data_IF_217919145855
#
_entry.id   IF_217919145855
#
_cell.length_a   1.000
_cell.length_b   1.000
_cell.length_c   1.000
_cell.angle_alpha   90.00
_cell.angle_beta   90.00
_cell.angle_gamma   90.00
#
_symmetry.space_group_name_H-M   'P 1'
#
loop_
_entity.id
_entity.type
_entity.pdbx_description
1 polymer ?
#
# COMPACT_ATOMS: atom_id res chain seq x y z
N UNK A 1 18.93 28.37 7.06
CA UNK A 1 17.73 28.03 6.93
C UNK A 1 17.43 26.68 6.57
N UNK A 2 18.51 25.94 5.80
CA UNK A 2 18.14 24.60 4.99
C UNK A 2 18.62 23.49 5.77
N UNK A 3 19.39 23.87 6.95
CA UNK A 3 19.84 22.61 7.61
C UNK A 3 18.64 21.73 8.13
N UNK A 4 17.73 22.00 9.09
CA UNK A 4 16.70 21.04 9.37
C UNK A 4 15.91 20.39 8.21
N UNK A 5 15.42 20.84 6.99
CA UNK A 5 14.65 20.28 5.67
C UNK A 5 15.55 18.93 5.52
N UNK A 6 16.73 19.47 5.24
CA UNK A 6 17.77 18.31 5.03
C UNK A 6 18.00 17.09 5.95
N UNK A 7 17.76 17.59 7.36
CA UNK A 7 18.02 16.78 8.30
C UNK A 7 16.57 16.09 8.43
N UNK A 8 15.44 16.05 8.60
CA UNK A 8 14.35 15.75 8.56
C UNK A 8 13.64 14.71 7.37
N UNK A 9 13.89 15.20 6.27
CA UNK A 9 13.46 15.08 5.07
C UNK A 9 14.58 14.58 4.03
N UNK A 10 15.50 13.03 4.30
CA UNK A 10 16.47 13.36 3.32
C UNK A 10 16.27 13.31 1.56
N UNK A 11 15.11 12.32 1.68
CA UNK A 11 14.40 12.29 0.37
C UNK A 11 13.62 13.07 -0.25
N UNK A 12 13.86 14.60 -0.13
CA UNK A 12 12.99 15.54 -0.33
C UNK A 12 13.61 16.77 -1.44
N UNK A 13 14.06 16.52 -2.47
CA UNK A 13 15.24 17.59 -2.69
C UNK A 13 14.37 18.62 -3.56
N UNK A 14 15.11 20.01 -3.79
CA UNK A 14 14.80 20.74 -3.97
C UNK A 14 14.96 21.37 -5.11
N UNK A 15 13.87 21.45 -6.39
CA UNK A 15 13.80 21.80 -7.76
C UNK A 15 14.11 22.89 -8.38
N UNK A 16 14.88 24.06 -6.97
CA UNK A 16 15.06 25.17 -7.58
C UNK A 16 15.64 25.96 -6.76
N UNK A 17 16.85 27.11 -7.05
CA UNK A 17 17.61 27.56 -5.88
C UNK A 17 17.38 28.99 -5.55
N UNK A 18 15.33 28.82 -5.67
CA UNK A 18 15.29 29.99 -4.67
C UNK A 18 14.45 28.74 -3.37
N UNK A 19 14.86 27.76 -3.52
CA UNK A 19 14.14 26.46 -2.45
C UNK A 19 12.36 26.75 -1.94
N UNK A 20 11.73 27.32 -3.47
CA UNK A 20 10.65 26.92 -2.98
C UNK A 20 9.49 26.02 -3.64
N UNK A 21 10.37 24.76 -4.46
CA UNK A 21 9.91 23.59 -5.06
C UNK A 21 10.92 22.51 -4.52
N UNK A 22 10.02 21.82 -4.62
CA UNK A 22 10.54 20.17 -4.00
C UNK A 22 9.89 19.59 -4.26
N UNK A 23 10.32 18.28 -4.73
CA UNK A 23 9.79 16.65 -4.69
C UNK A 23 10.78 15.76 -4.51
N UNK A 24 10.09 14.74 -4.20
CA UNK A 24 10.77 13.48 -4.17
C UNK A 24 9.74 12.54 -2.86
N UNK A 25 10.41 11.94 -2.15
CA UNK A 25 9.33 10.83 -1.08
C UNK A 25 9.27 11.20 0.21
N UNK A 26 8.38 10.68 1.12
CA UNK A 26 7.97 10.73 2.15
C UNK A 26 8.09 9.08 2.53
N UNK A 27 8.73 9.07 3.43
CA UNK A 27 8.84 7.59 4.38
C UNK A 27 7.85 7.87 5.53
N UNK A 28 6.46 7.43 5.95
CA UNK A 28 5.91 7.58 6.69
C UNK A 28 5.49 5.95 7.16
N UNK A 29 5.70 5.51 8.31
CA UNK A 29 5.91 3.89 9.11
C UNK A 29 6.47 3.53 8.12
N UNK A 30 5.78 2.13 7.28
CA UNK A 30 6.29 0.96 6.90
C UNK A 30 6.18 1.16 5.53
N UNK A 31 5.65 3.08 4.88
CA UNK A 31 4.89 3.06 3.05
C UNK A 31 5.76 4.27 2.79
N UNK A 32 5.76 4.22 1.49
CA UNK A 32 6.47 5.52 0.94
C UNK A 32 6.09 5.82 -0.01
N UNK A 33 5.58 7.14 -0.03
CA UNK A 33 4.54 8.10 -0.85
C UNK A 33 5.30 9.09 -1.44
N UNK A 34 5.00 9.06 -3.04
CA UNK A 34 6.06 10.83 -3.86
C UNK A 34 5.15 11.91 -3.38
N UNK A 35 6.10 13.14 -2.86
CA UNK A 35 5.13 14.18 -3.04
C UNK A 35 5.93 15.27 -3.76
N UNK A 36 5.03 15.93 -3.87
CA UNK A 36 5.86 17.18 -4.90
C UNK A 36 5.10 18.48 -3.91
N UNK A 37 6.08 19.34 -3.00
CA UNK A 37 5.78 20.62 -2.58
C UNK A 37 5.91 21.71 -3.09
N UNK A 38 4.98 22.93 -3.19
CA UNK A 38 5.23 23.60 -3.92
C UNK A 38 5.06 24.79 -2.65
N UNK A 39 6.00 26.74 -2.48
CA UNK A 39 5.87 27.37 -1.77
C UNK A 39 5.71 28.70 -2.10
N UNK A 40 4.35 29.04 -1.93
CA UNK A 40 4.53 30.44 -2.58
C UNK A 40 5.02 31.57 -2.00
N UNK A 41 4.80 31.32 -0.79
CA UNK A 41 5.27 33.07 0.56
C UNK A 41 5.93 31.97 1.72
N UNK A 42 7.15 31.65 2.04
CA UNK A 42 7.99 31.39 3.01
C UNK A 42 7.40 31.09 4.45
N UNK A 43 6.82 32.76 4.60
CA UNK A 43 6.43 33.45 5.64
C UNK A 43 4.49 33.53 5.38
N UNK A 44 4.21 32.43 4.04
CA UNK A 44 2.36 32.38 4.49
C UNK A 44 2.68 30.69 4.31
N UNK A 45 2.13 30.20 5.21
CA UNK A 45 1.66 29.03 5.25
C UNK A 45 0.37 28.12 4.40
N UNK A 46 -0.48 29.58 4.30
CA UNK A 46 -1.67 29.61 3.34
C UNK A 46 -1.59 29.33 1.96
N UNK A 47 -0.12 29.56 1.36
CA UNK A 47 0.63 29.54 -0.09
C UNK A 47 1.22 28.05 -0.28
N UNK A 48 1.13 27.13 1.00
CA UNK A 48 2.02 25.82 0.92
C UNK A 48 1.02 24.68 -0.20
N UNK A 49 1.72 24.54 -1.26
CA UNK A 49 1.06 23.37 -1.28
C UNK A 49 1.72 22.01 -2.14
N UNK A 50 0.85 20.98 -0.98
CA UNK A 50 1.55 19.69 -0.89
C UNK A 50 0.47 18.86 -1.92
N UNK A 51 1.57 18.67 -2.97
CA UNK A 51 0.32 17.22 -3.60
C UNK A 51 1.51 16.00 -3.73
N UNK A 52 0.43 14.38 -4.14
CA UNK A 52 1.67 13.35 -4.07
C UNK A 52 1.05 12.42 -4.83
N UNK A 53 1.15 10.97 -4.62
CA UNK A 53 0.53 9.90 -5.70
C UNK A 53 -1.41 10.02 -5.17
N UNK A 54 -1.70 8.93 -5.75
CA UNK A 54 -3.36 8.74 -5.96
C UNK A 54 -3.49 7.80 -4.98
N UNK A 55 -2.63 6.95 -4.20
CA UNK A 55 -2.73 6.47 -2.96
C UNK A 55 -2.39 7.49 -1.41
N UNK A 56 -1.74 8.19 -1.75
CA UNK A 56 -1.78 9.41 -0.89
C UNK A 56 -3.28 10.17 -0.90
N UNK A 57 -3.33 10.51 -2.42
CA UNK A 57 -4.87 11.61 -2.32
C UNK A 57 -6.33 10.42 -1.65
N UNK A 58 -6.36 8.78 -1.79
CA UNK A 58 -7.13 8.30 -1.69
C UNK A 58 -7.21 8.28 -0.24
N UNK A 59 -5.96 8.14 0.59
CA UNK A 59 -6.07 7.63 1.96
C UNK A 59 -6.29 9.02 2.62
N UNK A 60 -5.95 9.99 2.05
CA UNK A 60 -6.34 11.66 2.77
C UNK A 60 -8.07 11.82 2.46
N UNK A 61 -8.85 11.32 1.54
CA UNK A 61 -9.83 11.59 0.89
C UNK A 61 -11.17 11.03 2.28
N UNK A 62 -10.46 9.59 2.87
CA UNK A 62 -11.05 9.08 3.79
C UNK A 62 -11.47 9.74 5.18
N UNK A 63 -9.81 11.35 5.55
CA UNK A 63 -9.98 11.93 6.33
C UNK A 63 -10.76 12.80 6.88
N UNK A 64 -11.78 12.86 7.36
CA UNK A 64 -12.67 13.56 7.84
C UNK A 64 -12.19 14.95 8.18
N UNK A 65 -10.75 15.19 8.01
CA UNK A 65 -10.06 16.28 8.46
C UNK A 65 -9.59 17.61 7.27
N UNK A 66 -10.37 18.94 7.83
CA UNK A 66 -10.25 19.38 6.35
C UNK A 66 -8.67 20.01 6.52
N UNK A 67 -7.96 19.79 5.55
CA UNK A 67 -6.28 19.89 5.19
C UNK A 67 -6.29 21.29 6.03
N UNK A 68 -6.78 22.38 5.44
CA UNK A 68 -6.62 23.78 5.48
C UNK A 68 -6.51 24.12 6.98
N UNK A 69 -7.55 23.09 7.88
CA UNK A 69 -7.57 23.87 8.77
C UNK A 69 -6.30 23.58 10.04
N UNK A 70 -5.68 22.06 9.40
CA UNK A 70 -4.09 21.80 10.29
C UNK A 70 -2.69 22.43 9.70
N UNK A 71 -3.10 22.38 8.24
CA UNK A 71 -1.66 23.09 7.28
C UNK A 71 -1.91 25.09 7.91
N UNK A 72 -2.81 25.44 8.09
CA UNK A 72 -2.94 27.12 8.74
C UNK A 72 -2.55 26.74 9.66
N UNK A 73 -1.96 26.24 10.69
CA UNK A 73 -1.57 26.19 12.02
C UNK A 73 -0.10 26.19 12.14
N UNK A 74 0.99 25.90 10.79
CA UNK A 74 1.97 25.80 10.82
C UNK A 74 2.76 26.85 10.70
N UNK A 75 4.18 27.07 11.00
CA UNK A 75 4.64 28.32 11.31
C UNK A 75 6.23 28.33 10.86
N UNK A 76 6.45 27.24 9.82
CA UNK A 76 7.59 27.04 9.21
C UNK A 76 7.29 25.46 8.15
N UNK A 77 8.10 25.63 6.74
CA UNK A 77 7.74 24.53 5.94
C UNK A 77 7.80 23.58 6.49
N UNK A 78 9.55 22.89 7.33
CA UNK A 78 9.38 21.96 7.86
C UNK A 78 8.48 21.40 9.42
N UNK A 79 7.76 22.34 10.01
CA UNK A 79 6.55 22.03 10.35
C UNK A 79 5.40 22.07 9.84
N UNK A 80 5.05 22.60 8.53
CA UNK A 80 3.71 21.86 7.70
C UNK A 80 3.99 20.31 7.03
N UNK A 81 5.57 20.01 7.02
CA UNK A 81 5.53 18.51 6.71
C UNK A 81 5.58 17.63 7.98
N UNK A 82 6.00 18.11 9.02
CA UNK A 82 5.50 17.35 10.34
C UNK A 82 4.18 17.10 10.69
N UNK A 83 3.58 18.25 10.15
CA UNK A 83 1.90 17.89 10.74
C UNK A 83 1.35 17.47 9.70
N UNK A 84 2.06 17.62 8.14
CA UNK A 84 1.38 16.42 7.42
C UNK A 84 1.64 15.11 7.43
N UNK A 85 3.35 14.51 7.84
CA UNK A 85 3.23 13.16 7.95
C UNK A 85 2.51 12.49 9.47
N UNK A 86 2.46 13.40 10.35
CA UNK A 86 1.66 13.05 11.37
C UNK A 86 0.22 13.10 11.05
N UNK A 87 -0.37 13.61 10.43
CA UNK A 87 -1.81 13.25 9.61
C UNK A 87 -1.85 12.42 8.84
N UNK A 88 -0.87 11.79 7.84
CA UNK A 88 -0.84 10.52 6.91
C UNK A 88 -0.76 9.16 8.12
N UNK A 89 0.11 9.78 9.13
CA UNK A 89 0.26 8.54 10.19
C UNK A 89 -0.89 8.12 10.98
N UNK A 90 -1.40 9.12 11.22
CA UNK A 90 -2.84 9.21 12.11
C UNK A 90 -4.28 8.01 10.74
N UNK A 91 -4.00 8.66 9.41
CA UNK A 91 -5.10 7.68 8.86
C UNK A 91 -4.42 6.42 8.36
N UNK A 92 -3.23 5.97 8.43
CA UNK A 92 -2.49 5.00 8.37
C UNK A 92 -3.11 4.04 9.52
N UNK A 93 -2.74 4.91 10.56
CA UNK A 93 -3.20 4.03 11.83
C UNK A 93 -4.81 3.91 11.77
N UNK A 94 -5.13 4.40 11.56
CA UNK A 94 -6.50 4.41 11.50
C UNK A 94 -7.26 3.51 10.54
N UNK A 95 -6.55 2.95 9.09
CA UNK A 95 -6.73 1.69 8.55
C UNK A 95 -5.95 0.34 9.02
N UNK A 96 -4.74 0.61 9.43
CA UNK A 96 -4.43 -0.60 10.58
C UNK A 96 -5.12 -0.91 11.91
N UNK A 97 -5.56 0.36 12.64
CA UNK A 97 -6.65 -0.26 13.64
C UNK A 97 -7.82 -0.72 13.50
N UNK A 98 -9.06 -0.24 12.36
CA UNK A 98 -9.42 -1.05 11.99
C UNK A 98 -9.65 -2.56 11.42
N UNK A 99 -8.81 -2.98 10.91
CA UNK A 99 -7.75 -4.18 10.62
C UNK A 99 -7.12 -4.64 11.92
N UNK A 100 -6.45 -4.34 12.26
CA UNK A 100 -5.58 -5.41 13.99
C UNK A 100 -6.30 -5.95 14.85
N UNK A 101 -7.42 -4.71 15.32
CA UNK A 101 -7.77 -4.53 16.76
C UNK A 101 -9.28 -5.70 17.10
N UNK A 102 -9.82 -6.06 15.61
CA UNK A 102 -10.97 -6.44 15.98
C UNK A 102 -10.81 -7.92 14.50
N UNK A 103 -10.86 -8.79 16.00
CA UNK A 103 -11.14 -9.91 15.99
C UNK A 103 -12.49 -10.69 14.82
N UNK A 104 -12.25 -11.16 13.81
CA UNK A 104 -13.58 -11.66 13.10
C UNK A 104 -14.45 -12.36 13.57
N UNK A 105 -15.76 -12.23 13.40
CA UNK A 105 -16.51 -12.87 14.16
C UNK A 105 -16.68 -14.62 14.03
N UNK A 106 -17.62 -15.19 14.63
CA UNK A 106 -16.79 -16.55 14.61
C UNK A 106 -17.44 -17.13 13.35
N UNK A 107 -18.52 -16.36 12.83
CA UNK A 107 -18.81 -16.84 11.31
C UNK A 107 -18.45 -16.53 9.99
N UNK A 108 -17.40 -15.53 10.15
CA UNK A 108 -16.58 -15.00 9.39
C UNK A 108 -15.17 -15.56 9.45
N UNK A 109 -14.77 -16.38 10.73
CA UNK A 109 -13.70 -17.00 10.79
C UNK A 109 -14.12 -18.25 10.04
N UNK A 110 -14.76 -18.82 10.18
CA UNK A 110 -15.33 -20.15 10.04
C UNK A 110 -15.54 -20.40 8.59
N UNK A 111 -15.98 -19.10 7.75
CA UNK A 111 -15.80 -18.71 6.61
C UNK A 111 -14.56 -18.70 5.81
N UNK A 112 -13.50 -17.90 6.73
CA UNK A 112 -11.86 -17.72 5.93
C UNK A 112 -11.62 -19.72 5.98
N UNK A 113 -11.44 -20.10 7.07
CA UNK A 113 -10.92 -21.16 7.67
C UNK A 113 -11.36 -22.26 5.98
N UNK A 114 -12.56 -21.92 5.79
CA UNK A 114 -13.69 -23.16 5.08
C UNK A 114 -13.04 -22.91 3.94
N UNK A 115 -12.87 -21.68 3.80
CA UNK A 115 -12.10 -21.18 1.83
C UNK A 115 -10.45 -21.43 1.96
N UNK A 116 -9.95 -21.20 3.11
CA UNK A 116 -8.42 -21.70 3.18
C UNK A 116 -8.53 -23.51 2.90
N UNK A 117 -9.03 -23.78 3.17
CA UNK A 117 -9.66 -25.61 3.13
C UNK A 117 -9.50 -25.91 1.71
N UNK A 118 -10.58 -25.03 1.49
CA UNK A 118 -10.79 -25.48 -0.46
C UNK A 118 -9.72 -25.05 -0.96
N UNK A 119 -8.84 -23.95 -0.64
CA UNK A 119 -7.39 -23.34 -1.18
C UNK A 119 -6.25 -24.57 -0.98
N UNK A 120 -6.40 -25.56 -0.27
CA UNK A 120 -5.06 -26.54 0.17
C UNK A 120 -4.15 -25.60 1.30
N UNK A 121 -4.04 -26.29 2.52
CA UNK A 121 -3.09 -25.53 3.52
C UNK A 121 -1.71 -25.42 2.83
N UNK A 122 -1.53 -26.21 2.25
CA UNK A 122 -0.08 -26.14 1.25
C UNK A 122 0.10 -24.77 0.64
N UNK A 123 -0.85 -24.28 0.10
CA UNK A 123 -0.81 -22.77 -0.17
C UNK A 123 -0.79 -21.41 0.77
N UNK A 124 -0.89 -22.07 2.23
CA UNK A 124 -0.94 -20.81 2.75
C UNK A 124 0.57 -20.95 3.67
N UNK A 125 0.85 -19.80 3.48
CA UNK A 125 2.17 -19.31 4.05
C UNK A 125 2.12 -18.38 5.40
N UNK A 126 0.92 -17.83 5.84
CA UNK A 126 0.81 -16.85 6.42
C UNK A 126 -0.93 -16.73 7.41
N UNK A 127 -1.32 -16.90 8.02
CA UNK A 127 -2.54 -16.33 8.84
C UNK A 127 -2.09 -15.74 10.13
N UNK A 128 -2.82 -14.31 10.15
CA UNK A 128 -2.46 -13.82 11.84
C UNK A 128 -3.44 -14.05 12.62
N UNK A 129 -3.17 -13.43 13.94
CA UNK A 129 -4.01 -14.09 15.30
C UNK A 129 -5.41 -14.13 15.28
N UNK A 130 -6.05 -12.82 14.34
CA UNK A 130 -7.11 -12.23 13.82
C UNK A 130 -7.90 -12.57 12.96
N UNK A 131 -7.42 -13.68 12.19
CA UNK A 131 -8.02 -14.20 11.16
C UNK A 131 -8.25 -13.41 9.99
N UNK A 132 -7.91 -11.97 9.56
CA UNK A 132 -7.92 -10.77 9.37
C UNK A 132 -6.73 -10.65 8.01
N UNK A 133 -5.81 -10.82 7.91
CA UNK A 133 -4.73 -10.95 7.20
C UNK A 133 -4.08 -12.56 6.62
N UNK A 134 -4.22 -12.55 5.31
CA UNK A 134 -3.55 -13.83 5.14
C UNK A 134 -2.76 -13.98 3.72
N UNK A 135 -1.80 -14.59 3.76
CA UNK A 135 -0.55 -15.06 3.17
C UNK A 135 -0.80 -16.25 2.55
N UNK A 136 -0.68 -15.84 0.95
CA UNK A 136 -0.87 -17.35 0.01
C UNK A 136 0.42 -17.16 -0.79
N UNK A 137 0.58 -18.77 -1.43
CA UNK A 137 1.55 -18.61 -2.49
C UNK A 137 1.06 -20.08 -3.51
N UNK A 138 1.70 -19.57 -4.80
CA UNK A 138 1.57 -19.75 -5.64
C UNK A 138 2.70 -20.50 -6.64
N UNK A 139 2.76 -21.81 -7.00
CA UNK A 139 3.75 -22.30 -7.73
C UNK A 139 3.30 -22.67 -9.24
N UNK A 140 4.12 -21.59 -9.61
CA UNK A 140 3.51 -21.92 -11.34
C UNK A 140 4.67 -23.28 -11.97
N UNK A 141 3.97 -23.41 -13.04
CA UNK A 141 4.44 -24.96 -13.98
C UNK A 141 6.23 -24.93 -13.96
N UNK A 142 6.82 -23.43 -14.03
CA UNK A 142 8.41 -23.30 -14.03
C UNK A 142 8.69 -23.23 -12.69
N UNK A 143 8.06 -23.91 -11.99
CA UNK A 143 8.34 -23.47 -9.92
C UNK A 143 8.75 -22.34 -9.47
N UNK A 144 8.00 -21.47 -9.90
CA UNK A 144 8.44 -19.77 -9.62
C UNK A 144 7.58 -19.68 -8.31
N UNK A 145 7.82 -19.35 -7.27
CA UNK A 145 6.78 -18.86 -6.32
C UNK A 145 5.86 -17.28 -6.39
N UNK A 146 5.10 -17.74 -6.84
CA UNK A 146 3.93 -15.89 -6.86
C UNK A 146 2.92 -16.04 -5.64
N UNK A 147 3.33 -15.04 -4.88
CA UNK A 147 2.47 -15.01 -3.69
C UNK A 147 1.85 -13.71 -3.60
N UNK A 148 0.14 -13.44 -2.83
CA UNK A 148 -0.75 -12.66 -2.62
C UNK A 148 -0.99 -12.33 -0.92
N UNK A 149 -1.11 -11.80 -0.64
CA UNK A 149 -1.09 -10.73 0.42
C UNK A 149 -2.98 -10.40 0.33
N UNK A 150 -3.72 -11.01 1.27
CA UNK A 150 -5.24 -10.68 1.85
C UNK A 150 -5.64 -10.33 2.90
N UNK A 151 -6.40 -8.96 2.75
CA UNK A 151 -6.65 -8.38 4.14
C UNK A 151 -7.95 -8.53 3.94
N UNK A 152 -8.81 -8.91 4.87
CA UNK A 152 -9.85 -9.28 4.42
C UNK A 152 -10.93 -8.15 5.96
N UNK A 153 -11.71 -7.38 5.48
CA UNK A 153 -12.22 -5.96 6.55
C UNK A 153 -13.23 -7.23 7.29
N UNK A 154 -14.07 -6.36 8.28
CA UNK A 154 -14.76 -6.49 9.52
C UNK A 154 -15.77 -7.05 8.92
N UNK A 155 -16.33 -5.99 8.10
CA UNK A 155 -17.64 -6.33 6.80
C UNK A 155 -17.52 -7.33 5.59
N UNK A 156 -16.78 -7.84 6.15
CA UNK A 156 -16.57 -9.30 5.06
C UNK A 156 -18.01 -10.43 5.26
N UNK A 157 -18.85 -10.86 4.25
CA UNK A 157 -18.09 -10.45 3.01
C UNK A 157 -18.65 -9.67 2.32
N UNK A 158 -19.89 -8.56 3.24
CA UNK A 158 -20.31 -7.23 2.59
C UNK A 158 -19.19 -6.42 1.54
N UNK A 159 -18.19 -6.21 2.53
CA UNK A 159 -16.98 -5.31 1.69
C UNK A 159 -15.33 -6.79 1.24
N UNK A 160 -15.49 -5.87 0.48
CA UNK A 160 -14.33 -6.40 -0.70
C UNK A 160 -13.20 -6.23 0.17
N UNK A 161 -12.15 -7.56 0.28
CA UNK A 161 -10.70 -7.98 1.44
C UNK A 161 -10.05 -6.54 0.19
N UNK A 162 -9.06 -6.32 0.62
CA UNK A 162 -7.90 -5.68 -0.55
C UNK A 162 -6.64 -6.93 -0.50
N UNK A 163 -6.20 -6.65 -1.55
CA UNK A 163 -5.07 -8.03 -2.24
C UNK A 163 -4.09 -7.18 -2.42
N UNK A 164 -2.99 -7.66 -2.11
CA UNK A 164 -1.42 -7.22 -2.79
C UNK A 164 -0.70 -8.31 -3.26
N UNK A 165 0.22 -8.53 -4.51
CA UNK A 165 0.20 -9.75 -5.21
C UNK A 165 1.62 -8.96 -6.13
N UNK A 166 2.42 -10.58 -6.44
CA UNK A 166 3.37 -10.57 -7.42
C UNK A 166 3.17 -10.15 -8.34
N UNK A 167 1.90 -9.64 -8.95
CA UNK A 167 1.49 -9.18 -10.07
C UNK A 167 2.39 -8.32 -10.86
N UNK A 168 2.88 -7.61 -12.41
CA UNK A 168 3.21 -7.20 -12.62
C UNK A 168 2.33 -5.62 -13.02
N UNK A 169 0.96 -5.72 -12.01
CA UNK A 169 0.09 -4.72 -12.16
C UNK A 169 -0.57 -5.12 -10.51
N UNK A 170 -1.52 -4.10 -10.20
CA UNK A 170 -2.05 -3.77 -8.68
C UNK A 170 -3.70 -4.86 -9.29
N UNK A 171 -3.60 -5.67 -8.14
CA UNK A 171 -4.65 -6.87 -7.88
C UNK A 171 -6.05 -6.21 -7.24
N UNK A 172 -7.08 -6.49 -8.00
CA UNK A 172 -8.40 -6.07 -7.59
C UNK A 172 -8.93 -6.79 -7.49
N UNK A 173 -9.63 -8.03 -6.62
CA UNK A 173 -10.75 -8.56 -6.87
C UNK A 173 -11.85 -8.49 -7.79
N UNK A 174 -12.73 -8.80 -8.28
CA UNK A 174 -13.85 -8.25 -9.23
C UNK A 174 -14.58 -8.75 -7.52
N UNK A 175 -15.25 -8.18 -7.17
CA UNK A 175 -16.59 -8.40 -5.99
C UNK A 175 -17.39 -7.56 -6.11
N UNK A 176 -18.38 -9.23 -6.15
CA UNK A 176 -19.85 -9.38 -6.24
C UNK A 176 -20.69 -9.10 -5.21
N UNK A 177 -21.53 -8.26 -4.36
CA UNK A 177 -21.80 -8.64 -2.75
C UNK A 177 -22.34 -9.86 -2.60
N UNK A 178 -22.25 -10.20 -1.73
CA UNK A 178 -23.01 -11.62 -0.33
C UNK A 178 -22.21 -13.49 -1.53
N UNK A 179 -21.17 -13.65 -2.25
CA UNK A 179 -20.92 -15.15 -2.83
C UNK A 179 -19.87 -15.15 -3.02
N UNK A 180 -18.72 -14.32 -3.71
CA UNK A 180 -17.43 -14.70 -3.39
C UNK A 180 -16.49 -15.12 -2.08
N UNK A 181 -15.71 -15.74 -2.20
CA UNK A 181 -14.95 -16.65 -1.03
C UNK A 181 -12.94 -16.05 -1.20
N UNK A 182 -13.04 -16.24 0.00
CA UNK A 182 -11.19 -16.59 -0.72
C UNK A 182 -10.47 -17.32 -1.94
N UNK A 183 -11.11 -18.59 -1.76
CA UNK A 183 -10.99 -18.83 -2.85
C UNK A 183 -10.88 -18.58 -4.00
N UNK A 184 -12.63 -17.74 -4.65
CA UNK A 184 -12.57 -17.23 -5.64
C UNK A 184 -11.09 -16.33 -5.86
N UNK A 185 -11.04 -15.58 -4.90
CA UNK A 185 -9.83 -14.74 -5.33
C UNK A 185 -8.51 -15.54 -5.57
N UNK A 186 -8.30 -16.24 -4.64
CA UNK A 186 -7.04 -17.79 -4.80
C UNK A 186 -7.12 -18.13 -6.44
N UNK A 187 -8.44 -18.03 -6.90
CA UNK A 187 -8.00 -18.82 -7.99
C UNK A 187 -8.21 -17.83 -9.61
N UNK A 188 -8.91 -16.63 -8.97
CA UNK A 188 -8.88 -15.67 -9.87
C UNK A 188 -7.05 -15.01 -10.39
N UNK A 189 -6.76 -15.29 -9.26
CA UNK A 189 -4.68 -14.91 -8.90
C UNK A 189 -3.76 -15.98 -9.59
N UNK A 190 -4.40 -17.13 -9.45
CA UNK A 190 -4.11 -18.44 -9.93
C UNK A 190 -3.78 -18.33 -11.62
N UNK A 191 -5.57 -18.16 -11.98
CA UNK A 191 -5.25 -18.09 -13.36
C UNK A 191 -5.12 -16.70 -14.06
N UNK A 192 -4.93 -15.59 -13.25
CA UNK A 192 -3.74 -14.39 -13.96
C UNK A 192 -2.47 -15.02 -13.77
N UNK A 193 -1.54 -15.62 -12.87
CA UNK A 193 -0.78 -16.15 -12.93
C UNK A 193 0.00 -17.30 -14.27
N UNK A 194 -1.18 -17.88 -14.22
CA UNK A 194 -0.59 -18.85 -15.38
C UNK A 194 -1.33 -18.11 -16.92
N UNK A 195 -1.65 -17.10 -17.24
CA UNK A 195 -1.79 -16.41 -17.77
C UNK A 195 -0.87 -15.76 -18.20
N UNK A 196 0.35 -15.21 -17.63
CA UNK A 196 0.90 -14.41 -17.52
C UNK A 196 2.47 -15.49 -17.70
N UNK A 197 2.42 -16.67 -17.73
CA UNK A 197 3.48 -17.77 -18.24
C UNK A 197 4.97 -16.45 -18.91
N UNK A 198 4.13 -16.60 -19.95
CA UNK A 198 4.76 -16.11 -21.60
C UNK A 198 5.57 -14.48 -20.60
N UNK A 199 5.13 -13.62 -20.09
CA UNK A 199 5.95 -12.52 -19.70
C UNK A 199 6.81 -13.41 -18.64
N UNK A 200 6.71 -13.85 -17.44
CA UNK A 200 7.67 -14.15 -16.83
C UNK A 200 8.88 -14.92 -17.37
N UNK A 201 8.34 -15.74 -18.32
CA UNK A 201 9.53 -16.32 -19.15
C UNK A 201 10.80 -15.19 -19.80
N UNK A 202 10.15 -14.13 -20.11
CA UNK A 202 11.16 -13.00 -21.00
C UNK A 202 12.01 -12.93 -19.64
N UNK A 203 11.16 -12.23 -18.30
CA UNK A 203 11.88 -11.56 -17.45
C UNK A 203 13.04 -12.76 -16.97
N UNK A 204 12.60 -14.15 -17.00
CA UNK A 204 13.78 -14.83 -16.42
C UNK A 204 14.74 -14.78 -17.24
N UNK A 205 14.59 -15.20 -18.50
CA UNK A 205 15.83 -14.79 -19.54
C UNK A 205 16.79 -13.46 -19.14
N UNK A 206 15.74 -12.36 -19.05
CA UNK A 206 16.95 -10.90 -18.42
C UNK A 206 17.55 -11.79 -17.64
N UNK A 207 16.99 -11.95 -16.35
CA UNK A 207 17.41 -11.90 -15.23
C UNK A 207 18.77 -12.74 -15.21
N UNK A 208 18.62 -14.04 -16.06
CA UNK A 208 19.74 -15.18 -16.17
C UNK A 208 20.58 -14.09 -17.05
N UNK A 209 20.68 -13.37 -18.09
CA UNK A 209 21.61 -12.56 -18.82
C UNK A 209 22.58 -11.44 -18.16
N UNK A 210 21.66 -11.62 -17.10
CA UNK A 210 22.50 -10.11 -16.05
C UNK A 210 23.24 -10.51 -15.22
N UNK A 211 22.80 -12.30 -14.50
CA UNK A 211 24.05 -13.01 -14.00
C UNK A 211 24.99 -13.60 -14.33
N UNK A 212 25.56 -13.88 -15.75
CA UNK A 212 26.21 -14.72 -15.98
C UNK A 212 27.45 -13.39 -16.93
N UNK A 213 26.95 -11.75 -16.32
CA UNK A 213 28.01 -10.94 -17.17
C UNK A 213 29.07 -10.64 -16.11
N UNK A 214 29.10 -11.17 -14.88
CA UNK A 214 29.77 -11.09 -13.87
C UNK A 214 30.45 -12.68 -13.39
N UNK A 215 30.87 -13.34 -14.16
CA UNK A 215 31.98 -14.61 -14.21
C UNK A 215 32.28 -14.22 -15.06
#
# INVERSE_FOLDING_TARGET
MDLEMSTWFPLLVPLNEELTEYDGFLKILDSVFHVSLSIGDINDPATYNLSGDWELKELLSHTNKNYDEVLGRSKSVSHFLMEFCNLVEKALRSEQHSSDMQIQSPENLQHVISSLQECGWSNVDYVNESANELHMKHVDEAGRTHNIRILVPHEFPTQAPKCDSSLPFGYEPVWSKGNRTIKDIYDDFVGKVKKLQPFWGVMDEIDGRFNKRHL
#
